data_IF_257490046068
#
_entry.id   IF_257490046068
#
_cell.length_a   1.000
_cell.length_b   1.000
_cell.length_c   1.000
_cell.angle_alpha   90.00
_cell.angle_beta   90.00
_cell.angle_gamma   90.00
#
_symmetry.space_group_name_H-M   'P 1'
#
loop_
_entity.id
_entity.type
_entity.pdbx_description
1 polymer ?
#
# COMPACT_ATOMS: atom_id res chain seq x y z
N UNK A 1 19.59 -28.97 -0.11
CA UNK A 1 18.43 -28.76 -0.83
C UNK A 1 17.67 -27.77 0.31
N UNK A 2 18.08 -27.56 1.63
CA UNK A 2 17.66 -26.51 3.04
C UNK A 2 17.04 -25.18 2.30
N UNK A 3 18.69 -24.64 1.47
CA UNK A 3 18.19 -23.48 1.64
C UNK A 3 17.22 -22.71 0.27
N UNK A 4 16.60 -23.39 -0.41
CA UNK A 4 15.58 -23.05 -1.58
C UNK A 4 14.22 -23.11 -0.99
N UNK A 5 14.21 -23.82 0.44
CA UNK A 5 12.69 -23.74 0.43
C UNK A 5 12.70 -22.20 1.24
N UNK A 6 13.79 -21.90 2.41
CA UNK A 6 13.63 -20.64 3.08
C UNK A 6 13.98 -19.49 2.27
N UNK A 7 14.44 -19.54 1.20
CA UNK A 7 14.68 -18.25 0.05
C UNK A 7 13.21 -18.22 -0.41
N UNK A 8 12.41 -19.10 -0.75
CA UNK A 8 11.11 -18.62 -1.84
C UNK A 8 9.98 -18.29 -0.57
N UNK A 9 9.76 -18.91 0.63
CA UNK A 9 9.14 -18.00 1.46
C UNK A 9 10.15 -17.02 2.25
N UNK A 10 10.85 -16.59 2.35
CA UNK A 10 11.48 -15.16 2.57
C UNK A 10 12.03 -14.24 1.42
N UNK A 11 11.54 -14.52 0.20
CA UNK A 11 11.75 -14.23 -1.06
C UNK A 11 10.51 -13.35 -1.49
N UNK A 12 9.36 -14.17 -0.87
CA UNK A 12 7.86 -14.25 -1.08
C UNK A 12 7.18 -13.12 0.25
N UNK A 13 7.98 -13.19 1.21
CA UNK A 13 7.74 -12.11 2.48
C UNK A 13 8.76 -10.87 2.06
N UNK A 14 9.90 -10.81 1.21
CA UNK A 14 10.22 -9.50 0.96
C UNK A 14 9.64 -9.06 -0.08
N UNK A 15 8.85 -9.73 -0.63
CA UNK A 15 7.86 -9.32 -2.01
C UNK A 15 6.65 -8.33 -1.49
N UNK A 16 6.38 -8.46 -0.41
CA UNK A 16 4.94 -8.25 -0.03
C UNK A 16 5.35 -7.00 1.47
N UNK A 17 6.51 -7.33 1.97
CA UNK A 17 7.11 -6.36 3.10
C UNK A 17 8.23 -4.97 2.43
N UNK A 18 8.82 -5.39 0.82
CA UNK A 18 9.17 -4.30 -0.45
C UNK A 18 8.47 -3.67 -1.06
N UNK A 19 6.78 -4.15 -0.89
CA UNK A 19 6.36 -2.70 -1.30
C UNK A 19 6.39 -1.21 -0.31
N UNK A 20 6.94 -0.35 -0.69
CA UNK A 20 7.38 1.00 0.17
C UNK A 20 5.97 2.02 0.52
N UNK A 21 5.38 0.65 1.70
CA UNK A 21 3.82 1.06 2.07
C UNK A 21 3.93 1.57 3.40
N UNK A 22 5.11 1.09 3.98
CA UNK A 22 4.97 1.12 5.22
C UNK A 22 6.74 1.98 5.98
N UNK A 23 6.86 2.41 5.29
CA UNK A 23 7.75 3.71 5.88
C UNK A 23 6.47 5.11 6.62
N UNK A 24 7.72 6.01 7.37
CA UNK A 24 6.99 7.31 7.66
C UNK A 24 6.84 7.85 6.40
N UNK A 25 5.81 7.86 5.35
CA UNK A 25 5.36 8.63 4.65
C UNK A 25 5.42 10.31 4.80
N UNK A 26 5.95 10.95 4.31
CA UNK A 26 6.09 12.46 4.24
C UNK A 26 5.23 12.63 2.80
N UNK A 27 4.24 13.20 2.46
CA UNK A 27 3.87 13.94 1.35
C UNK A 27 2.86 13.10 1.07
N UNK A 28 1.63 13.32 0.95
CA UNK A 28 0.25 12.69 0.26
C UNK A 28 0.31 12.80 -1.12
N UNK A 29 0.60 11.86 -1.75
CA UNK A 29 0.23 12.31 -3.26
C UNK A 29 -1.07 11.92 -3.78
N UNK A 30 -1.65 13.53 -3.95
CA UNK A 30 -3.64 13.41 -4.83
C UNK A 30 -3.10 13.46 -6.06
N UNK A 31 -3.72 13.19 -7.08
CA UNK A 31 -3.05 13.18 -8.56
C UNK A 31 -2.91 14.27 -9.27
N UNK A 32 -2.25 14.80 -10.35
CA UNK A 32 -2.01 15.70 -10.92
C UNK A 32 -2.14 16.58 -11.63
N UNK A 33 -2.24 17.83 -10.65
CA UNK A 33 -2.33 19.10 -11.96
C UNK A 33 -3.44 20.40 -11.09
N UNK A 34 -2.36 21.35 -10.39
CA UNK A 34 -3.22 22.74 -10.41
C UNK A 34 -1.77 23.09 -10.05
N UNK A 35 -0.96 23.68 -11.56
CA UNK A 35 -0.08 24.21 -11.43
C UNK A 35 -0.73 25.68 -11.93
N UNK A 36 -1.19 26.45 -10.78
CA UNK A 36 -1.70 27.89 -11.06
C UNK A 36 -0.17 28.83 -10.86
N UNK A 37 -0.78 29.94 -12.34
CA UNK A 37 0.97 30.75 -12.82
C UNK A 37 0.80 32.06 -11.72
N UNK A 38 1.87 32.83 -11.91
CA UNK A 38 2.20 33.75 -11.25
C UNK A 38 1.83 34.89 -10.94
N UNK A 39 1.51 36.14 -9.78
CA UNK A 39 1.35 37.27 -9.91
C UNK A 39 0.56 37.39 -8.58
N UNK A 40 0.85 38.86 -7.97
CA UNK A 40 1.79 39.78 -7.76
C UNK A 40 2.06 40.31 -5.99
N UNK A 41 3.34 41.26 -6.29
CA UNK A 41 3.38 42.19 -5.50
C UNK A 41 2.24 42.42 -3.98
N UNK A 42 3.38 42.61 -3.03
CA UNK A 42 3.67 43.61 -2.28
C UNK A 42 4.75 43.42 -1.16
N UNK A 43 5.41 45.05 -1.21
CA UNK A 43 6.50 45.47 -1.01
C UNK A 43 6.97 45.70 0.47
N UNK A 44 7.35 45.13 1.06
CA UNK A 44 8.01 46.15 2.44
C UNK A 44 9.26 45.29 2.88
N UNK A 45 10.54 46.19 2.77
CA UNK A 45 11.30 46.01 3.32
C UNK A 45 11.71 46.91 4.18
N UNK A 46 12.73 47.29 5.33
CA UNK A 46 13.98 46.39 4.98
C UNK A 46 14.60 46.39 6.27
N UNK A 47 16.11 45.43 6.49
CA UNK A 47 17.00 45.17 7.37
C UNK A 47 18.36 44.41 6.86
N UNK A 48 19.12 45.67 6.40
CA UNK A 48 20.86 45.60 6.84
C UNK A 48 21.65 44.57 6.12
N UNK A 49 22.60 44.39 5.54
CA UNK A 49 23.78 44.35 5.84
C UNK A 49 24.69 43.47 4.86
N UNK A 50 25.83 43.87 4.24
CA UNK A 50 27.09 43.31 4.21
C UNK A 50 26.86 42.03 3.07
N UNK A 51 27.51 41.74 1.75
CA UNK A 51 28.77 42.46 1.37
C UNK A 51 29.58 41.70 0.15
N UNK A 52 30.37 42.05 -0.65
CA UNK A 52 31.37 41.06 -1.33
C UNK A 52 30.83 40.94 -2.76
N UNK A 53 31.41 42.05 -3.64
CA UNK A 53 31.45 41.84 -5.23
C UNK A 53 32.09 40.53 -5.62
N UNK A 54 31.44 39.98 -7.12
CA UNK A 54 32.84 39.40 -8.21
C UNK A 54 31.93 40.01 -9.15
N UNK A 55 32.85 40.44 -9.83
CA UNK A 55 32.22 41.01 -11.25
C UNK A 55 32.88 40.11 -11.89
N UNK A 56 32.33 39.61 -13.66
CA UNK A 56 32.88 38.82 -14.27
C UNK A 56 32.11 39.78 -15.78
N UNK A 57 32.53 40.46 -17.29
CA UNK A 57 32.59 41.35 -17.73
C UNK A 57 31.74 40.81 -19.04
N UNK A 58 30.99 41.73 -19.24
CA UNK A 58 30.02 41.75 -20.54
C UNK A 58 30.78 41.39 -21.69
N UNK A 59 30.37 40.64 -22.83
CA UNK A 59 30.37 40.31 -24.42
C UNK A 59 28.88 40.04 -25.04
N UNK A 60 28.08 41.33 -25.38
CA UNK A 60 27.18 41.33 -26.63
C UNK A 60 27.69 41.65 -27.49
N UNK A 61 27.45 40.40 -29.08
CA UNK A 61 27.15 41.32 -30.59
C UNK A 61 26.69 40.15 -30.99
N UNK A 62 25.35 40.92 -31.91
CA UNK A 62 24.38 40.58 -32.29
C UNK A 62 24.86 39.74 -33.66
N UNK A 63 23.96 39.59 -34.18
CA UNK A 63 23.07 39.47 -35.57
C UNK A 63 22.15 38.24 -36.02
N UNK A 64 21.01 38.90 -36.21
CA UNK A 64 19.81 38.53 -37.67
C UNK A 64 19.38 37.57 -37.85
N UNK A 65 18.41 36.98 -37.67
CA UNK A 65 17.31 36.61 -39.04
C UNK A 65 16.35 35.94 -38.89
N UNK A 66 14.77 36.75 -38.59
CA UNK A 66 13.51 35.71 -38.78
C UNK A 66 13.41 35.57 -40.09
N UNK A 67 12.62 34.02 -40.71
CA UNK A 67 11.70 34.17 -41.44
C UNK A 67 10.04 33.94 -40.71
N UNK A 68 9.22 34.14 -41.23
CA UNK A 68 7.74 34.19 -40.74
C UNK A 68 6.87 33.52 -41.31
N UNK A 69 5.89 32.63 -41.22
CA UNK A 69 4.82 32.21 -41.63
C UNK A 69 4.13 31.59 -42.78
N UNK A 70 3.47 30.57 -43.33
CA UNK A 70 1.84 30.46 -42.39
C UNK A 70 1.60 28.84 -42.31
N UNK A 71 0.80 28.50 -41.62
CA UNK A 71 -0.86 28.93 -41.12
C UNK A 71 -1.65 27.87 -41.33
N UNK A 72 -2.66 27.56 -40.36
CA UNK A 72 -3.79 26.79 -40.38
C UNK A 72 -4.07 25.41 -40.11
N UNK A 73 -5.24 25.40 -39.12
CA UNK A 73 -5.95 24.32 -38.50
C UNK A 73 -5.37 22.94 -37.98
N UNK A 74 -6.15 23.38 -37.08
CA UNK A 74 -6.02 21.48 -36.28
C UNK A 74 -6.38 22.31 -34.25
N UNK A 75 -7.76 22.53 -34.07
CA UNK A 75 -8.29 22.10 -32.87
C UNK A 75 -8.06 20.72 -32.56
N UNK A 76 -7.34 20.07 -32.40
CA UNK A 76 -7.67 18.38 -31.85
C UNK A 76 -7.26 18.75 -30.38
N UNK A 77 -8.47 18.97 -30.04
CA UNK A 77 -9.13 18.56 -28.68
C UNK A 77 -8.30 17.58 -28.11
N UNK A 78 -7.12 18.03 -27.12
CA UNK A 78 -7.02 17.45 -26.50
C UNK A 78 -7.84 16.30 -25.64
N UNK A 79 -7.55 14.69 -25.72
CA UNK A 79 -8.65 13.85 -25.50
C UNK A 79 -8.14 14.24 -24.37
N UNK A 80 -9.65 14.50 -23.66
CA UNK A 80 -9.62 14.52 -22.18
C UNK A 80 -9.95 13.78 -21.32
N UNK A 81 -8.48 13.01 -20.67
CA UNK A 81 -7.67 12.24 -20.32
C UNK A 81 -8.79 12.00 -19.09
N UNK A 82 -9.60 10.46 -19.70
CA UNK A 82 -10.51 9.93 -18.88
C UNK A 82 -9.57 9.64 -17.72
N UNK A 83 -9.68 10.53 -16.48
CA UNK A 83 -9.16 9.91 -15.21
C UNK A 83 -9.84 9.05 -14.98
N UNK A 84 -8.84 7.89 -14.31
CA UNK A 84 -9.52 6.28 -14.45
C UNK A 84 -10.42 6.66 -12.85
N UNK A 85 -12.56 6.63 -13.52
CA UNK A 85 -13.28 6.86 -12.37
C UNK A 85 -12.86 6.37 -11.50
N UNK A 86 -12.94 6.92 -10.24
CA UNK A 86 -12.42 6.65 -8.70
C UNK A 86 -13.25 6.09 -8.30
N UNK A 87 -13.63 4.49 -8.43
CA UNK A 87 -14.54 3.97 -7.69
C UNK A 87 -15.62 4.67 -6.41
N UNK A 88 -15.00 4.94 -5.93
CA UNK A 88 -15.28 5.80 -4.75
C UNK A 88 -15.12 7.59 -4.19
N UNK A 89 -15.15 7.43 -5.24
CA UNK A 89 -15.24 9.55 -5.53
C UNK A 89 -16.53 9.74 -4.62
N UNK A 90 -17.60 9.19 -4.96
CA UNK A 90 -19.05 9.73 -4.91
C UNK A 90 -19.87 8.82 -4.24
N UNK A 91 -18.93 7.68 -3.70
CA UNK A 91 -19.74 6.38 -2.50
C UNK A 91 -19.85 6.87 -1.46
N UNK A 92 -21.37 6.49 -0.74
CA UNK A 92 -21.60 6.63 0.54
C UNK A 92 -21.06 6.11 1.64
N UNK A 93 -20.64 6.28 2.89
CA UNK A 93 -19.52 6.09 3.87
C UNK A 93 -19.57 4.64 4.30
N UNK A 94 -21.50 4.41 3.88
CA UNK A 94 -21.57 2.72 4.42
C UNK A 94 -20.57 2.30 3.10
N UNK A 95 -20.92 2.91 1.86
CA UNK A 95 -20.70 1.70 0.82
C UNK A 95 -18.98 1.64 0.96
N UNK A 96 -18.15 2.26 1.64
CA UNK A 96 -16.76 2.14 2.06
C UNK A 96 -15.90 1.07 3.03
N UNK A 97 -17.12 1.25 3.77
CA UNK A 97 -16.96 0.44 5.33
C UNK A 97 -17.39 -1.27 4.58
N UNK A 98 -18.81 -1.18 3.88
CA UNK A 98 -19.03 -2.44 3.36
C UNK A 98 -18.33 -3.25 2.82
N UNK A 99 -17.01 -2.15 1.74
CA UNK A 99 -16.18 -2.56 0.76
C UNK A 99 -14.72 -3.46 1.51
N UNK A 100 -14.35 -2.83 3.25
CA UNK A 100 -13.57 -3.13 3.78
C UNK A 100 -13.73 -4.44 4.44
N UNK A 101 -15.20 -4.62 4.65
CA UNK A 101 -15.47 -6.16 4.78
C UNK A 101 -15.54 -7.15 4.20
N UNK A 102 -15.51 -6.91 2.65
CA UNK A 102 -15.83 -7.81 1.66
C UNK A 102 -13.99 -7.68 1.28
N UNK A 103 -13.44 -6.76 1.60
CA UNK A 103 -11.82 -7.26 1.40
C UNK A 103 -11.49 -7.69 2.45
N UNK A 104 -12.30 -7.68 3.68
CA UNK A 104 -11.30 -8.52 4.91
C UNK A 104 -11.88 -10.21 4.11
N UNK A 105 -13.57 -10.66 3.61
CA UNK A 105 -13.57 -11.60 2.94
C UNK A 105 -12.53 -11.96 2.29
N UNK A 106 -12.20 -11.21 1.33
CA UNK A 106 -11.20 -12.43 0.78
C UNK A 106 -9.67 -12.49 1.06
N UNK A 107 -9.48 -11.74 1.98
CA UNK A 107 -7.98 -11.70 2.78
C UNK A 107 -7.99 -13.06 3.23
N UNK A 108 -9.41 -13.32 4.43
CA UNK A 108 -9.64 -14.84 5.04
C UNK A 108 -9.71 -15.69 3.53
N UNK A 109 -10.02 -16.08 2.41
CA UNK A 109 -10.54 -16.50 1.98
C UNK A 109 -8.67 -17.15 1.43
N UNK A 110 -7.96 -15.41 1.05
CA UNK A 110 -6.92 -15.95 0.53
C UNK A 110 -6.02 -17.00 1.42
N UNK A 111 -5.63 -16.78 2.87
CA UNK A 111 -5.17 -17.29 4.49
C UNK A 111 -5.54 -18.59 4.30
N UNK A 112 -6.97 -19.18 3.66
CA UNK A 112 -7.64 -20.52 3.35
C UNK A 112 -6.71 -20.94 2.50
N UNK A 113 -6.93 -20.35 1.37
CA UNK A 113 -5.68 -20.84 0.62
C UNK A 113 -4.16 -21.25 1.15
N UNK A 114 -3.52 -20.30 1.38
CA UNK A 114 -2.37 -20.38 2.14
C UNK A 114 -2.02 -21.50 2.89
N UNK A 115 -3.22 -21.65 3.84
CA UNK A 115 -2.73 -23.07 4.86
C UNK A 115 -3.37 -24.44 4.12
N UNK A 116 -4.12 -24.71 3.11
CA UNK A 116 -4.20 -25.74 2.46
C UNK A 116 -3.55 -26.56 1.45
N UNK A 117 -2.66 -25.10 0.71
CA UNK A 117 -1.62 -25.63 0.00
C UNK A 117 -0.30 -25.50 0.86
N UNK A 118 -0.19 -25.00 1.99
CA UNK A 118 0.95 -25.51 2.74
C UNK A 118 0.48 -27.19 3.53
N UNK A 119 -0.52 -26.85 3.63
CA UNK A 119 -0.99 -28.42 4.39
C UNK A 119 -0.42 -29.96 3.34
N UNK A 120 -1.05 -29.21 1.78
CA UNK A 120 -0.91 -30.47 0.50
C UNK A 120 0.49 -30.40 0.32
N UNK A 121 1.63 -29.86 0.99
CA UNK A 121 2.76 -29.53 0.30
C UNK A 121 3.45 -30.77 1.53
N UNK A 122 3.42 -30.04 3.09
CA UNK A 122 3.37 -31.27 4.10
C UNK A 122 3.39 -32.55 3.99
N UNK A 123 2.24 -32.91 3.12
CA UNK A 123 1.66 -34.20 3.24
C UNK A 123 1.87 -34.90 1.57
N UNK A 124 2.63 -34.23 0.84
CA UNK A 124 3.54 -34.77 -0.67
C UNK A 124 3.89 -35.30 0.02
N UNK A 125 4.74 -35.55 0.95
CA UNK A 125 5.90 -36.82 1.67
C UNK A 125 7.24 -36.18 1.07
N UNK A 126 8.65 -36.85 0.84
CA UNK A 126 9.64 -36.79 -0.35
C UNK A 126 9.42 -37.48 -1.41
N UNK A 127 9.48 -36.99 -2.71
CA UNK A 127 10.26 -35.20 -2.93
C UNK A 127 8.78 -34.20 -3.19
N UNK A 128 9.09 -33.21 -2.29
CA UNK A 128 7.70 -32.33 -2.11
C UNK A 128 7.36 -31.63 -2.93
N UNK A 129 6.08 -31.81 -3.50
CA UNK A 129 5.79 -30.66 -4.31
C UNK A 129 6.15 -29.31 -4.38
N UNK A 130 7.20 -28.79 -4.32
CA UNK A 130 7.58 -27.29 -4.40
C UNK A 130 7.48 -26.46 -5.63
N UNK A 131 6.79 -26.32 -6.73
CA UNK A 131 6.59 -25.92 -7.86
C UNK A 131 5.31 -25.45 -7.53
N UNK A 132 4.20 -26.34 -6.87
CA UNK A 132 2.78 -26.38 -6.93
C UNK A 132 2.71 -25.20 -5.87
N UNK A 133 3.35 -25.92 -4.61
CA UNK A 133 2.74 -24.56 -3.43
C UNK A 133 3.94 -23.30 -3.43
N UNK A 134 4.72 -23.24 -5.03
CA UNK A 134 5.10 -21.94 -4.60
C UNK A 134 4.20 -20.80 -5.70
N UNK A 135 3.60 -21.83 -6.29
CA UNK A 135 2.46 -20.90 -7.61
C UNK A 135 1.30 -20.80 -6.95
N UNK A 136 0.98 -21.74 -5.41
CA UNK A 136 -0.30 -21.06 -4.43
C UNK A 136 0.18 -19.77 -3.61
N UNK A 137 0.88 -19.99 -3.05
CA UNK A 137 1.70 -18.50 -1.74
C UNK A 137 1.93 -17.56 -3.05
N UNK A 138 2.35 -17.38 -4.39
CA UNK A 138 2.41 -16.45 -5.38
C UNK A 138 1.03 -15.79 -5.73
N UNK A 139 -0.06 -16.67 -6.10
CA UNK A 139 -1.30 -16.54 -6.03
C UNK A 139 -2.15 -15.47 -5.15
N UNK A 140 -2.04 -16.17 -3.77
CA UNK A 140 -2.16 -15.58 -2.49
C UNK A 140 -1.36 -14.25 -2.22
N UNK A 141 -0.13 -13.94 -2.45
CA UNK A 141 0.28 -12.81 -2.57
C UNK A 141 -0.23 -11.70 -3.08
N UNK A 142 -0.35 -12.23 -4.44
CA UNK A 142 -1.03 -10.84 -5.36
C UNK A 142 -2.32 -10.88 -5.28
N UNK A 143 -3.29 -11.60 -4.04
CA UNK A 143 -4.30 -11.42 -3.69
C UNK A 143 -4.56 -10.46 -2.95
N UNK A 144 -3.96 -10.80 -1.41
CA UNK A 144 -2.69 -9.53 -0.44
C UNK A 144 -2.96 -8.48 -1.20
N UNK A 145 -2.25 -8.50 -1.67
CA UNK A 145 -1.63 -7.19 -2.48
C UNK A 145 -2.89 -6.02 -3.24
N UNK A 146 -3.34 -6.90 -3.74
CA UNK A 146 -4.60 -6.17 -4.43
C UNK A 146 -5.80 -6.21 -3.68
N UNK A 147 -5.95 -6.77 -2.47
CA UNK A 147 -6.57 -5.89 -1.25
C UNK A 147 -6.13 -5.28 -0.29
N UNK A 148 -4.82 -5.11 -0.51
CA UNK A 148 -3.89 -4.19 0.16
C UNK A 148 -4.83 -2.50 -0.34
N UNK A 149 -3.84 -2.49 -1.79
CA UNK A 149 -4.30 -1.07 -2.60
C UNK A 149 -4.95 -0.65 -2.38
N UNK A 150 -6.64 -1.64 -2.11
CA UNK A 150 -7.91 -0.91 -1.99
C UNK A 150 -8.00 -0.50 -1.03
N UNK A 151 -7.62 -0.84 0.40
CA UNK A 151 -7.96 -0.82 1.54
C UNK A 151 -7.32 0.71 1.63
N UNK A 152 -6.44 0.56 1.21
CA UNK A 152 -5.39 2.07 0.92
C UNK A 152 -5.93 3.25 0.21
N UNK A 153 -6.82 3.02 -0.58
CA UNK A 153 -7.57 3.37 -1.46
C UNK A 153 -8.29 4.36 -0.50
N UNK A 154 -9.14 3.19 0.05
CA UNK A 154 -10.53 3.79 0.85
C UNK A 154 -10.09 4.45 1.88
N UNK A 155 -8.88 4.37 2.37
CA UNK A 155 -8.43 4.83 3.72
C UNK A 155 -8.02 6.52 3.46
N UNK A 156 -7.72 6.50 2.09
CA UNK A 156 -7.21 8.24 1.76
C UNK A 156 -8.38 8.85 1.49
N UNK A 157 -9.81 8.08 0.80
CA UNK A 157 -10.75 8.26 0.72
C UNK A 157 -11.85 9.27 2.15
N UNK A 158 -11.89 8.04 3.33
CA UNK A 158 -11.71 8.83 4.37
C UNK A 158 -11.28 9.49 5.11
N UNK A 159 -9.79 9.45 5.26
CA UNK A 159 -9.57 10.44 5.61
C UNK A 159 -9.17 12.56 4.85
N UNK A 160 -8.99 12.08 3.55
CA UNK A 160 -9.22 13.30 2.32
C UNK A 160 -10.42 13.82 2.55
N UNK A 161 -10.90 13.69 1.10
CA UNK A 161 -12.56 14.06 0.76
C UNK A 161 -13.63 14.00 1.52
N UNK A 162 -13.55 13.07 2.64
CA UNK A 162 -14.65 12.63 3.48
C UNK A 162 -14.37 13.12 4.76
N UNK A 163 -12.90 13.92 5.10
CA UNK A 163 -12.99 14.24 6.41
C UNK A 163 -13.46 13.41 7.95
N UNK A 164 -13.14 11.92 8.06
CA UNK A 164 -13.53 11.07 9.04
C UNK A 164 -12.16 10.41 9.40
N UNK A 165 -10.99 11.17 10.02
CA UNK A 165 -9.93 10.71 10.24
C UNK A 165 -10.06 9.67 11.39
N UNK A 166 -11.09 9.90 11.97
CA UNK A 166 -11.44 8.51 12.93
C UNK A 166 -12.01 6.99 12.31
N UNK A 167 -12.54 6.84 11.31
CA UNK A 167 -12.88 5.50 10.02
C UNK A 167 -11.60 5.86 9.36
N UNK A 168 -10.78 6.35 9.31
CA UNK A 168 -9.35 6.39 8.51
C UNK A 168 -8.51 5.59 9.45
N UNK A 169 -8.30 6.12 11.24
CA UNK A 169 -7.38 5.25 11.81
C UNK A 169 -7.89 3.43 12.21
N UNK A 170 -8.79 3.68 12.10
CA UNK A 170 -9.64 2.35 12.45
C UNK A 170 -8.75 1.58 10.42
N UNK A 171 -9.40 2.17 9.81
CA UNK A 171 -8.76 1.37 8.66
C UNK A 171 -7.19 0.95 8.74
N UNK A 172 -6.21 2.22 9.06
CA UNK A 172 -5.10 1.94 8.72
C UNK A 172 -4.44 0.72 10.13
N UNK A 173 -5.40 1.17 11.39
CA UNK A 173 -4.95 -0.17 12.47
C UNK A 173 -5.79 -1.51 12.00
N UNK A 174 -6.57 -1.47 11.10
CA UNK A 174 -7.00 -3.03 10.49
C UNK A 174 -5.71 -3.21 9.16
N UNK A 175 -5.17 -2.92 8.57
CA UNK A 175 -3.66 -2.84 7.96
C UNK A 175 -2.60 -3.03 8.80
N UNK A 176 -2.23 -2.59 10.12
CA UNK A 176 -1.39 -3.37 10.32
C UNK A 176 -1.42 -4.88 11.68
N UNK A 177 -3.07 -4.75 11.67
CA UNK A 177 -2.87 -6.05 12.47
C UNK A 177 -3.19 -7.25 11.24
N UNK A 178 -3.60 -6.74 10.06
CA UNK A 178 -3.17 -7.93 8.88
C UNK A 178 -1.91 -8.17 8.60
N UNK A 179 -1.19 -7.42 8.70
CA UNK A 179 -0.14 -7.43 8.31
C UNK A 179 0.99 -8.36 9.26
N UNK A 180 0.52 -7.89 10.87
CA UNK A 180 1.09 -8.47 11.55
C UNK A 180 0.20 -10.22 11.97
N UNK A 181 -0.66 -10.08 11.37
CA UNK A 181 -1.43 -11.53 11.43
C UNK A 181 -0.73 -12.35 10.05
N UNK A 182 -0.61 -11.88 8.96
CA UNK A 182 0.59 -12.32 7.95
C UNK A 182 1.83 -13.03 8.16
N UNK A 183 2.98 -12.06 8.85
CA UNK A 183 3.98 -12.28 9.23
C UNK A 183 4.35 -13.52 9.93
N UNK A 184 2.85 -13.48 11.07
CA UNK A 184 3.47 -14.26 12.03
C UNK A 184 2.61 -15.96 12.10
N UNK A 185 1.84 -15.85 10.83
CA UNK A 185 1.35 -16.99 10.29
C UNK A 185 2.88 -17.58 8.98
N UNK A 186 3.51 -16.44 8.68
CA UNK A 186 4.51 -16.99 7.66
C UNK A 186 5.41 -17.86 8.94
N UNK A 187 5.70 -17.07 9.91
CA UNK A 187 6.56 -17.68 10.83
C UNK A 187 6.40 -19.01 11.49
N UNK A 188 5.25 -19.45 11.63
CA UNK A 188 4.57 -20.52 11.44
C UNK A 188 4.61 -21.61 10.97
N UNK A 189 4.21 -21.14 9.46
CA UNK A 189 4.89 -21.60 8.40
C UNK A 189 6.51 -22.61 7.77
N UNK A 190 7.14 -21.04 8.35
CA UNK A 190 8.43 -21.83 8.55
C UNK A 190 9.17 -22.79 9.57
N UNK A 191 8.53 -22.57 10.81
CA UNK A 191 9.11 -23.05 12.36
C UNK A 191 8.10 -24.87 11.97
N UNK A 192 7.06 -25.01 11.06
CA UNK A 192 6.47 -25.78 11.07
C UNK A 192 7.46 -27.05 10.13
N UNK A 193 7.91 -26.80 9.44
CA UNK A 193 8.98 -27.40 8.54
C UNK A 193 9.66 -28.29 9.49
N UNK A 194 9.99 -29.97 8.95
CA UNK A 194 10.22 -31.04 9.59
C UNK A 194 11.66 -31.15 9.74
N UNK A 195 12.38 -30.00 9.92
CA UNK A 195 13.92 -30.01 10.00
C UNK A 195 14.09 -29.38 11.13
N UNK A 196 13.59 -28.64 12.24
CA UNK A 196 13.89 -28.27 13.22
C UNK A 196 13.32 -28.77 14.49
N UNK A 197 14.11 -29.11 15.75
CA UNK A 197 14.23 -29.63 16.42
C UNK A 197 13.15 -29.20 17.71
N UNK A 198 12.60 -30.53 18.37
CA UNK A 198 11.42 -30.63 18.62
C UNK A 198 11.14 -29.76 19.95
N UNK A 199 11.89 -29.35 20.92
CA UNK A 199 10.93 -28.61 22.54
C UNK A 199 11.35 -27.34 21.85
N UNK A 200 12.65 -26.25 22.05
CA UNK A 200 12.19 -24.99 22.07
C UNK A 200 11.01 -24.99 20.70
N UNK A 201 10.83 -25.15 20.01
CA UNK A 201 9.87 -24.51 18.56
C UNK A 201 8.92 -24.97 19.09
N UNK A 202 8.00 -26.31 20.10
CA UNK A 202 6.75 -26.17 20.29
C UNK A 202 6.40 -25.09 21.63
N UNK A 203 7.12 -24.07 22.41
CA UNK A 203 6.84 -23.12 23.02
C UNK A 203 6.36 -22.04 22.20
N UNK A 204 7.56 -21.84 21.19
CA UNK A 204 7.40 -20.55 20.22
C UNK A 204 6.64 -20.74 19.24
N UNK A 205 6.11 -22.20 18.89
CA UNK A 205 5.26 -22.28 17.62
C UNK A 205 3.91 -22.14 18.57
N UNK A 206 3.69 -22.05 20.01
CA UNK A 206 2.11 -21.67 20.47
C UNK A 206 2.08 -20.75 20.73
N UNK A 207 3.27 -20.31 21.69
CA UNK A 207 3.20 -18.21 21.12
C UNK A 207 2.68 -17.87 19.94
N UNK A 208 3.48 -18.02 19.07
CA UNK A 208 3.06 -17.94 17.42
C UNK A 208 1.69 -17.67 17.66
N UNK A 209 1.01 -19.48 17.78
CA UNK A 209 -0.55 -19.22 17.24
C UNK A 209 -1.67 -18.45 18.05
N UNK A 210 -0.96 -18.38 19.38
CA UNK A 210 -1.89 -17.52 20.60
C UNK A 210 -1.34 -16.44 19.55
N UNK A 211 -0.28 -15.64 19.19
CA UNK A 211 -0.56 -14.50 18.60
C UNK A 211 -1.40 -14.27 17.39
N UNK A 212 -1.59 -14.88 16.35
CA UNK A 212 -2.60 -15.12 15.25
C UNK A 212 -3.62 -15.25 16.16
N UNK A 213 -4.12 -15.95 16.76
CA UNK A 213 -6.01 -15.73 17.37
C UNK A 213 -6.04 -14.33 18.09
N UNK A 214 -5.04 -13.68 18.69
CA UNK A 214 -5.26 -12.58 19.42
C UNK A 214 -5.63 -11.13 18.23
N UNK A 215 -4.44 -11.12 16.98
CA UNK A 215 -4.64 -11.09 15.91
C UNK A 215 -5.79 -10.91 15.22
N UNK A 216 -6.60 -11.74 15.64
CA UNK A 216 -7.80 -12.16 14.66
C UNK A 216 -8.83 -11.77 15.13
N UNK A 217 -8.72 -11.54 16.78
CA UNK A 217 -9.70 -11.28 17.69
C UNK A 217 -9.90 -9.61 17.71
N UNK A 218 -8.65 -8.85 17.44
CA UNK A 218 -8.17 -7.15 17.42
C UNK A 218 -9.09 -6.83 16.11
N UNK A 219 -8.63 -7.78 14.80
CA UNK A 219 -8.89 -7.55 13.69
C UNK A 219 -10.78 -7.33 13.59
N UNK A 220 -11.34 -8.27 14.58
CA UNK A 220 -12.81 -8.32 14.35
C UNK A 220 -13.50 -7.43 15.33
N UNK A 221 -12.74 -6.67 16.57
CA UNK A 221 -13.16 -5.81 17.37
C UNK A 221 -13.08 -4.06 16.46
N UNK A 222 -11.80 -4.13 15.80
CA UNK A 222 -11.99 -2.90 15.00
C UNK A 222 -12.74 -2.51 13.65
N UNK A 223 -13.12 -3.81 13.16
CA UNK A 223 -14.11 -4.08 12.10
C UNK A 223 -15.27 -3.30 12.83
N UNK A 224 -15.86 -3.76 14.13
CA UNK A 224 -16.93 -3.59 15.04
C UNK A 224 -17.21 -2.11 15.52
N UNK A 225 -15.55 -1.80 15.83
CA UNK A 225 -15.75 -0.13 15.52
C UNK A 225 -15.96 0.88 14.46
N UNK A 226 -15.30 0.43 13.30
CA UNK A 226 -15.34 0.95 12.14
C UNK A 226 -17.06 0.58 11.93
N UNK A 227 -17.58 -0.49 11.84
CA UNK A 227 -19.47 0.31 11.64
C UNK A 227 -19.83 0.93 12.50
N UNK A 228 -19.84 0.67 13.67
CA UNK A 228 -20.39 1.53 14.79
C UNK A 228 -20.14 3.27 14.76
N UNK A 229 -18.98 3.53 14.41
CA UNK A 229 -18.43 4.79 13.71
C UNK A 229 -19.30 6.00 12.79
N UNK A 230 -18.98 4.74 11.59
CA UNK A 230 -19.61 4.60 10.19
C UNK A 230 -21.14 4.97 10.22
N UNK A 231 -21.84 4.33 11.39
CA UNK A 231 -23.31 4.64 11.81
C UNK A 231 -23.69 6.01 12.37
N UNK A 232 -22.63 6.79 13.09
CA UNK A 232 -22.63 7.91 13.37
C UNK A 232 -22.47 8.84 12.88
N UNK A 233 -21.43 8.95 11.52
CA UNK A 233 -20.89 9.47 10.64
C UNK A 233 -21.71 10.20 9.35
N UNK A 234 -22.96 9.18 9.30
CA UNK A 234 -24.11 9.45 8.45
C UNK A 234 -25.23 10.14 9.30
#
# INVERSE_FOLDING_TARGET
MSGLRLHCLNSLFFEIFRFPFWGPQAGVGGPPGLQGAPGAVEHLSPGRGRGCSVMITSKAVEDSAVPSVPGTAGAAGVPEREEPAWPWKDAPIRALVQRIHQLQAERAQAFRRLEEGHLQYLRSGPPHDFPRYRSTVHEVTQAFAAASREVLAVEAELAGPRGQPLLASHVRSLQQLEQTRLATVALLQLMGAPELTEQENTLEMHQLKMKVIKTMEAISEVLQDLRFDAESAE
#
